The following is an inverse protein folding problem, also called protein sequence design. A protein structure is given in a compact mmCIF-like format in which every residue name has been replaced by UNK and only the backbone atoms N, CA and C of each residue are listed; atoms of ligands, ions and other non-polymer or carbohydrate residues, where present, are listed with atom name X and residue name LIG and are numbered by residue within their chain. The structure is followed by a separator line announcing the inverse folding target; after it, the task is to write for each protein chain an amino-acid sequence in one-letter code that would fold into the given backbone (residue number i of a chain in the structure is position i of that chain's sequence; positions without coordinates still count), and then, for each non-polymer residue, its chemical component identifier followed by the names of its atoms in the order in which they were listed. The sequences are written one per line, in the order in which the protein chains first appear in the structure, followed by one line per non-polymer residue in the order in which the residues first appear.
data_IF_252362053003
#
_entry.id   IF_252362053003
#
_cell.length_a   1.000
_cell.length_b   1.000
_cell.length_c   1.000
_cell.angle_alpha   90.00
_cell.angle_beta   90.00
_cell.angle_gamma   90.00
#
_symmetry.space_group_name_H-M   'P 1'
#
loop_
_entity.id
_entity.type
_entity.pdbx_description
1 polymer ?
#
# COMPACT_ATOMS: atom_id res chain seq x y z
N UNK A 1 -31.90 -19.81 4.75
CA UNK A 1 -31.88 -18.67 5.63
C UNK A 1 -30.86 -18.82 6.66
N UNK A 2 -29.69 -17.69 6.76
CA UNK A 2 -29.33 -17.69 8.30
C UNK A 2 -29.21 -15.56 8.01
N UNK A 3 -29.92 -15.05 9.34
CA UNK A 3 -30.03 -13.95 9.26
C UNK A 3 -28.76 -12.84 9.56
N UNK A 4 -28.17 -12.50 8.50
CA UNK A 4 -27.46 -11.23 8.80
C UNK A 4 -27.53 -10.04 8.30
N UNK A 5 -28.82 -9.37 8.46
CA UNK A 5 -28.90 -8.11 8.10
C UNK A 5 -27.58 -7.02 8.89
N UNK A 6 -26.93 -6.47 8.58
CA UNK A 6 -26.08 -5.21 8.56
C UNK A 6 -24.38 -5.93 8.79
N UNK A 7 -23.97 -6.91 8.30
CA UNK A 7 -22.63 -7.44 8.25
C UNK A 7 -21.76 -6.54 7.10
N UNK A 8 -21.16 -5.63 7.20
CA UNK A 8 -20.59 -4.63 6.76
C UNK A 8 -19.53 -5.46 5.58
N UNK A 9 -19.74 -6.01 4.16
CA UNK A 9 -19.50 -6.43 3.73
C UNK A 9 -18.17 -5.70 2.89
N UNK A 10 -17.13 -7.13 3.57
CA UNK A 10 -15.22 -6.82 2.85
C UNK A 10 -15.57 -6.67 1.69
N UNK A 11 -14.19 -5.68 0.63
CA UNK A 11 -13.91 -5.35 -0.36
C UNK A 11 -12.94 -6.49 -0.46
N UNK A 12 -12.92 -7.36 -1.81
CA UNK A 12 -12.67 -8.38 -2.67
C UNK A 12 -12.13 -7.83 -3.64
N UNK A 13 -11.23 -9.15 -4.19
CA UNK A 13 -10.22 -8.61 -5.73
C UNK A 13 -11.58 -8.51 -6.32
N UNK A 14 -12.71 -9.05 -6.62
CA UNK A 14 -14.14 -8.98 -7.64
C UNK A 14 -14.17 -7.78 -7.59
N UNK A 15 -14.39 -7.19 -6.33
CA UNK A 15 -15.15 -5.86 -5.95
C UNK A 15 -14.40 -4.76 -6.72
N UNK A 16 -13.18 -5.05 -6.58
CA UNK A 16 -12.39 -3.96 -6.98
C UNK A 16 -12.45 -4.23 -8.33
N UNK A 17 -12.39 -5.34 -9.19
CA UNK A 17 -12.40 -5.61 -10.91
C UNK A 17 -13.69 -5.29 -11.00
N UNK A 18 -14.97 -4.63 -10.19
CA UNK A 18 -16.50 -4.42 -10.48
C UNK A 18 -16.08 -3.39 -10.69
N UNK A 19 -15.29 -2.10 -9.78
CA UNK A 19 -15.18 -0.74 -9.37
C UNK A 19 -14.81 -0.11 -10.72
N UNK A 20 -13.52 -0.85 -11.53
CA UNK A 20 -13.07 -0.38 -12.53
C UNK A 20 -14.17 -0.84 -13.47
N UNK A 21 -14.72 -1.80 -13.71
CA UNK A 21 -15.37 -2.00 -15.12
C UNK A 21 -16.60 -0.81 -14.96
N UNK A 22 -17.21 -0.39 -13.68
CA UNK A 22 -18.20 0.65 -13.31
C UNK A 22 -17.61 2.11 -13.86
N UNK A 23 -16.20 2.60 -13.64
CA UNK A 23 -15.79 3.25 -13.99
C UNK A 23 -15.70 4.22 -12.15
N UNK A 24 -15.70 3.56 -11.30
CA UNK A 24 -15.73 3.71 -9.74
C UNK A 24 -14.05 3.65 -9.69
N UNK A 25 -13.50 4.91 -9.04
CA UNK A 25 -12.41 5.03 -8.56
C UNK A 25 -12.10 4.35 -7.33
N UNK A 26 -11.01 3.33 -7.21
CA UNK A 26 -10.39 2.65 -6.04
C UNK A 26 -9.74 3.53 -5.03
N UNK A 27 -10.08 3.74 -4.05
CA UNK A 27 -9.44 4.42 -3.13
C UNK A 27 -8.39 3.74 -2.10
N UNK A 28 -7.06 3.43 -2.00
CA UNK A 28 -6.24 2.81 -1.48
C UNK A 28 -5.44 3.60 -0.22
N UNK A 29 -4.88 3.32 0.41
CA UNK A 29 -4.32 3.92 1.70
C UNK A 29 -3.48 2.92 2.38
N UNK A 30 -2.18 3.72 2.89
CA UNK A 30 -1.39 2.39 3.94
C UNK A 30 -1.49 2.00 5.16
N UNK A 31 -1.62 1.45 6.08
CA UNK A 31 -1.43 1.20 7.34
C UNK A 31 -0.86 0.29 8.02
N UNK A 32 -0.75 0.35 8.80
CA UNK A 32 0.38 -0.52 10.13
C UNK A 32 0.27 -0.52 11.15
N UNK A 33 -0.67 -0.23 11.81
CA UNK A 33 -1.58 -0.31 12.98
C UNK A 33 -3.12 -0.94 13.05
N UNK A 34 -3.43 -1.13 14.34
CA UNK A 34 -5.02 -1.44 14.47
C UNK A 34 -5.94 0.10 14.66
N UNK A 35 -5.11 1.16 15.12
CA UNK A 35 -5.95 2.44 15.50
C UNK A 35 -5.97 3.10 13.77
N UNK A 36 -4.83 3.30 13.34
CA UNK A 36 -5.28 3.91 11.82
C UNK A 36 -5.67 2.79 11.00
N UNK A 37 -5.52 1.38 10.58
CA UNK A 37 -6.76 1.11 9.86
C UNK A 37 -7.64 0.87 10.31
N UNK A 38 -8.50 0.55 11.89
CA UNK A 38 -9.97 1.24 11.88
C UNK A 38 -10.40 2.51 11.75
N UNK A 39 -9.64 4.04 11.48
CA UNK A 39 -10.16 4.89 10.95
C UNK A 39 -9.83 4.88 9.36
N UNK A 40 -9.61 4.57 9.08
CA UNK A 40 -9.09 4.74 7.31
C UNK A 40 -10.33 3.82 6.62
N UNK A 41 -10.43 2.55 7.51
CA UNK A 41 -11.95 1.86 7.40
C UNK A 41 -12.99 2.69 7.58
N UNK A 42 -13.30 3.15 8.83
CA UNK A 42 -14.09 4.01 9.02
C UNK A 42 -14.47 4.97 8.17
N UNK A 43 -13.53 6.20 7.56
CA UNK A 43 -13.24 6.63 6.83
C UNK A 43 -13.65 6.40 4.90
N UNK A 44 -13.50 4.94 4.41
CA UNK A 44 -14.50 4.67 3.53
C UNK A 44 -13.44 3.98 2.33
N UNK A 45 -11.82 3.86 2.89
CA UNK A 45 -10.81 3.17 2.00
C UNK A 45 -11.24 1.79 1.53
N UNK A 46 -11.19 1.62 0.56
CA UNK A 46 -11.47 0.06 -0.12
C UNK A 46 -10.29 -0.63 0.21
N UNK A 47 -9.15 -0.29 0.20
CA UNK A 47 -8.28 -1.45 0.41
C UNK A 47 -6.85 -0.38 1.38
N UNK A 48 -6.41 -1.54 2.08
CA UNK A 48 -5.49 -1.02 2.75
C UNK A 48 -3.95 -1.37 2.43
N UNK A 49 -3.06 -1.16 2.37
CA UNK A 49 -1.65 -1.55 1.71
C UNK A 49 -0.96 -1.55 3.25
N UNK A 50 -0.20 -2.71 3.71
CA UNK A 50 0.68 -2.96 4.56
C UNK A 50 2.20 -2.76 3.75
N UNK A 51 2.43 -1.38 3.50
CA UNK A 51 3.61 -1.80 2.20
C UNK A 51 4.75 -1.31 3.43
N UNK A 52 6.12 -1.91 2.50
CA UNK A 52 7.34 -1.98 2.54
C UNK A 52 8.06 -0.41 3.12
N UNK A 53 7.37 0.28 2.69
CA UNK A 53 7.16 1.98 3.32
C UNK A 53 7.20 2.00 4.85
N UNK A 54 7.09 1.71 5.60
CA UNK A 54 7.44 1.07 6.87
C UNK A 54 8.62 1.23 7.37
N UNK A 55 9.65 0.78 6.32
CA UNK A 55 10.66 0.87 6.90
C UNK A 55 11.49 2.45 7.14
N UNK A 56 10.94 3.42 6.03
CA UNK A 56 10.83 4.47 6.07
C UNK A 56 10.12 5.31 7.39
N UNK A 57 8.61 5.59 6.86
CA UNK A 57 7.86 6.10 8.08
C UNK A 57 7.49 5.68 9.61
N UNK A 58 8.38 4.31 9.54
CA UNK A 58 8.27 3.40 10.94
C UNK A 58 9.14 3.78 11.73
N UNK A 59 10.26 2.99 10.96
CA UNK A 59 11.31 2.40 11.27
C UNK A 59 12.52 3.54 11.20
N UNK A 60 12.63 4.12 10.48
CA UNK A 60 13.18 5.35 10.17
C UNK A 60 14.38 5.34 9.33
N UNK A 61 14.15 4.17 8.56
CA UNK A 61 15.46 4.01 7.62
C UNK A 61 15.71 4.59 6.54
N UNK A 62 16.24 4.88 5.51
CA UNK A 62 16.82 5.84 4.72
C UNK A 62 16.32 4.99 3.26
N UNK A 63 16.02 4.08 3.68
CA UNK A 63 15.31 2.80 2.10
C UNK A 63 14.58 1.57 3.09
N UNK A 64 13.70 0.70 1.89
CA UNK A 64 12.61 0.01 2.57
C UNK A 64 13.79 -1.09 2.55
N UNK A 65 14.87 -1.70 1.88
CA UNK A 65 15.67 -2.71 1.64
C UNK A 65 15.86 -3.15 3.12
N UNK A 66 15.84 -2.97 4.41
CA UNK A 66 15.81 -3.73 5.86
C UNK A 66 14.31 -3.91 6.30
N UNK A 67 13.52 -4.27 5.23
CA UNK A 67 11.89 -4.06 5.63
C UNK A 67 12.01 -5.80 5.51
N UNK A 68 11.64 -6.42 6.79
CA UNK A 68 11.60 -8.18 6.65
C UNK A 68 10.38 -8.88 6.42
N UNK A 69 10.03 -10.13 6.43
CA UNK A 69 8.78 -10.59 6.15
C UNK A 69 7.91 -10.67 7.30
N UNK A 70 8.55 -10.54 8.43
CA UNK A 70 8.44 -10.54 9.72
C UNK A 70 7.67 -9.28 10.34
N UNK A 71 8.80 -8.43 10.03
CA UNK A 71 7.65 -6.95 10.05
C UNK A 71 6.62 -6.87 9.01
N UNK A 72 6.79 -7.30 7.86
CA UNK A 72 5.32 -7.10 7.65
C UNK A 72 4.25 -8.04 7.65
N UNK A 73 4.45 -8.91 8.43
CA UNK A 73 3.42 -10.10 9.06
C UNK A 73 2.85 -9.06 10.15
N UNK A 74 3.95 -8.93 11.22
CA UNK A 74 3.46 -7.90 12.26
C UNK A 74 2.43 -6.79 12.51
N UNK A 75 3.12 -6.14 10.84
CA UNK A 75 2.19 -5.05 10.86
C UNK A 75 0.82 -5.63 10.26
N UNK A 76 0.55 -6.26 9.99
CA UNK A 76 -0.43 -7.04 8.80
C UNK A 76 -1.33 -7.40 9.56
N UNK A 77 -0.59 -8.14 10.49
CA UNK A 77 -1.72 -8.72 11.98
C UNK A 77 -2.04 -7.59 12.81
N UNK A 78 -1.53 -6.52 12.88
CA UNK A 78 -2.19 -5.00 13.49
C UNK A 78 -3.19 -4.85 12.89
N UNK A 79 -2.81 -4.34 11.90
CA UNK A 79 -4.10 -3.92 10.75
C UNK A 79 -5.08 -4.95 10.20
N UNK A 80 -5.47 -6.36 10.25
CA UNK A 80 -6.27 -6.91 10.31
C UNK A 80 -7.39 -6.93 11.75
N UNK A 81 -6.83 -6.60 12.66
CA UNK A 81 -7.25 -6.78 14.08
C UNK A 81 -8.29 -4.72 13.50
N UNK A 82 -7.78 -4.31 13.65
CA UNK A 82 -8.73 -3.08 12.83
C UNK A 82 -9.48 -2.89 11.64
N UNK A 83 -9.09 -3.38 10.57
CA UNK A 83 -9.81 -3.31 9.60
C UNK A 83 -10.78 -4.58 9.66
N UNK A 84 -12.21 -3.73 9.17
CA UNK A 84 -13.14 -4.57 8.83
C UNK A 84 -13.87 -4.80 7.51
N UNK A 85 -13.93 -3.43 6.69
CA UNK A 85 -14.32 -3.68 5.50
C UNK A 85 -13.24 -4.05 4.28
N UNK A 86 -12.45 -2.97 4.47
CA UNK A 86 -11.06 -2.71 3.74
C UNK A 86 -10.68 -3.86 2.94
N UNK A 87 -10.00 -4.37 1.47
CA UNK A 87 -9.21 -5.20 1.39
C UNK A 87 -7.50 -4.59 1.92
N UNK A 88 -7.25 -5.81 2.94
CA UNK A 88 -5.87 -5.88 2.72
C UNK A 88 -4.63 -6.28 1.92
N UNK A 89 -3.76 -5.60 2.22
CA UNK A 89 -2.87 -6.18 1.11
C UNK A 89 -1.67 -6.34 1.48
N UNK A 90 -0.37 -7.25 1.71
CA UNK A 90 0.87 -6.95 2.05
C UNK A 90 1.98 -6.68 1.39
N UNK A 91 3.03 -5.99 1.85
CA UNK A 91 4.05 -6.15 0.64
C UNK A 91 5.12 -7.94 0.98
N UNK A 92 5.34 -7.65 -0.12
CA UNK A 92 6.64 -8.76 0.36
C UNK A 92 7.52 -8.17 -0.17
N UNK A 93 8.54 -7.96 0.67
CA UNK A 93 9.60 -6.92 0.83
C UNK A 93 11.04 -7.55 0.20
N UNK A 94 11.95 -6.81 0.11
CA UNK A 94 13.33 -7.11 -0.86
C UNK A 94 13.59 -8.40 -0.45
N UNK A 95 13.67 -9.62 -1.32
CA UNK A 95 14.26 -10.80 -1.75
C UNK A 95 13.23 -11.58 -2.11
N UNK A 96 12.32 -11.07 -0.99
CA UNK A 96 10.87 -11.62 -0.39
C UNK A 96 10.42 -13.08 -1.26
N UNK A 97 10.47 -12.36 -2.80
CA UNK A 97 9.83 -12.67 -3.77
C UNK A 97 11.04 -13.65 -4.83
N UNK A 98 12.01 -12.96 -5.10
CA UNK A 98 12.93 -13.24 -5.75
C UNK A 98 14.04 -14.08 -5.71
N UNK A 99 14.25 -14.87 -4.61
CA UNK A 99 15.43 -15.73 -4.08
C UNK A 99 14.99 -17.55 -4.84
N UNK A 100 13.48 -17.13 -5.35
CA UNK A 100 13.17 -18.36 -5.99
C UNK A 100 11.34 -18.84 -5.39
N UNK A 101 10.88 -19.70 -6.27
CA UNK A 101 9.61 -19.61 -6.56
C UNK A 101 8.69 -20.68 -5.16
N UNK A 102 9.62 -21.78 -4.90
CA UNK A 102 8.85 -22.59 -3.19
C UNK A 102 8.89 -21.54 -1.88
N UNK A 103 10.28 -20.15 -2.39
CA UNK A 103 10.23 -19.13 -0.98
C UNK A 103 9.25 -17.80 -1.16
N UNK A 104 9.45 -17.62 -1.93
CA UNK A 104 8.18 -16.72 -2.18
C UNK A 104 6.72 -17.10 -2.34
N UNK A 105 6.53 -18.53 -2.45
CA UNK A 105 5.00 -18.97 -1.60
C UNK A 105 4.97 -19.08 -0.31
N UNK A 106 6.30 -19.56 0.26
CA UNK A 106 6.35 -19.76 1.54
C UNK A 106 5.83 -18.31 2.33
N UNK A 107 6.81 -17.20 1.83
CA UNK A 107 6.38 -16.09 2.33
C UNK A 107 5.07 -15.58 1.86
N UNK A 108 4.41 -15.22 0.92
CA UNK A 108 3.46 -14.92 0.75
C UNK A 108 2.35 -15.47 1.60
N UNK A 109 2.19 -16.98 1.89
CA UNK A 109 1.83 -17.45 2.46
C UNK A 109 1.67 -17.30 4.13
N UNK A 110 3.14 -16.67 4.74
CA UNK A 110 3.12 -16.39 5.83
C UNK A 110 2.46 -15.10 5.89
N UNK A 111 2.05 -14.26 5.16
CA UNK A 111 1.59 -12.88 4.85
C UNK A 111 0.23 -13.19 5.19
N UNK A 112 0.01 -13.76 5.00
CA UNK A 112 -1.71 -14.07 4.68
C UNK A 112 -2.70 -14.72 6.04
N UNK A 113 -1.09 -16.03 6.22
CA UNK A 113 -1.94 -17.08 7.48
C UNK A 113 -1.61 -16.18 8.53
N UNK A 114 -0.49 -15.68 8.71
CA UNK A 114 -0.02 -15.26 10.38
C UNK A 114 -0.30 -14.01 9.94
N UNK A 115 -0.31 -12.77 9.41
CA UNK A 115 -0.91 -11.38 8.94
C UNK A 115 -1.81 -11.20 9.09
N UNK A 116 -3.14 -11.88 8.26
CA UNK A 116 -4.32 -12.27 7.73
C UNK A 116 -4.60 -10.96 6.69
N UNK A 117 -3.11 -10.85 5.87
CA UNK A 117 -3.60 -10.23 4.52
C UNK A 117 -4.57 -10.76 3.78
N UNK A 118 -5.17 -10.39 2.45
CA UNK A 118 -6.26 -10.76 1.52
C UNK A 118 -5.57 -11.16 0.12
N UNK A 119 -4.02 -10.74 0.09
CA UNK A 119 -3.45 -10.65 -1.16
C UNK A 119 -2.12 -9.93 -0.92
N UNK A 120 -0.93 -9.87 -1.51
CA UNK A 120 0.64 -9.73 -1.93
C UNK A 120 0.30 -8.44 -2.65
N UNK A 121 1.28 -7.79 -2.38
CA UNK A 121 1.92 -7.12 -3.47
C UNK A 121 3.49 -7.35 -3.69
N UNK A 122 3.44 -7.29 -4.99
CA UNK A 122 4.87 -8.13 -5.48
C UNK A 122 5.35 -6.64 -6.25
N UNK A 123 6.93 -6.28 -6.24
CA UNK A 123 7.85 -5.19 -6.72
C UNK A 123 8.48 -6.01 -8.38
N UNK A 124 8.12 -5.83 -9.44
CA UNK A 124 9.36 -6.67 -10.79
C UNK A 124 8.15 -6.71 -12.07
N UNK A 125 8.56 -7.17 -13.23
CA UNK A 125 8.21 -7.42 -14.51
C UNK A 125 8.30 -8.69 -14.77
N UNK A 126 8.53 -8.91 -16.26
CA UNK A 126 8.76 -10.19 -16.37
C UNK A 126 9.35 -11.01 -15.99
N UNK A 127 10.63 -10.92 -15.40
CA UNK A 127 11.30 -11.20 -14.82
C UNK A 127 11.04 -12.58 -13.30
N UNK A 128 9.78 -11.84 -12.79
CA UNK A 128 9.31 -12.55 -11.50
C UNK A 128 7.89 -12.91 -11.84
N UNK A 129 7.39 -13.12 -13.43
CA UNK A 129 6.48 -13.27 -14.05
C UNK A 129 5.79 -14.99 -13.52
N UNK A 130 6.85 -16.00 -14.21
CA UNK A 130 6.69 -17.32 -13.24
C UNK A 130 6.62 -17.44 -12.12
N UNK A 131 7.16 -16.81 -10.77
CA UNK A 131 7.01 -16.68 -9.41
C UNK A 131 5.34 -16.08 -9.15
N UNK A 132 5.13 -14.99 -9.98
CA UNK A 132 3.74 -14.44 -9.78
C UNK A 132 2.67 -15.84 -9.96
N UNK A 133 2.72 -16.13 -11.29
CA UNK A 133 1.99 -17.62 -11.50
C UNK A 133 1.86 -18.63 -10.42
N UNK A 134 3.29 -18.63 -9.91
CA UNK A 134 3.15 -19.83 -8.37
C UNK A 134 2.65 -19.58 -7.52
N UNK A 135 2.74 -18.13 -7.05
CA UNK A 135 1.99 -17.97 -6.03
C UNK A 135 0.41 -17.45 -6.36
N UNK A 136 -0.32 -17.54 -6.78
CA UNK A 136 -1.27 -17.01 -7.58
C UNK A 136 -2.27 -18.69 -7.52
N UNK A 137 -1.07 -19.57 -8.39
CA UNK A 137 -1.88 -20.87 -8.17
C UNK A 137 -1.59 -21.59 -7.34
N UNK A 138 -1.10 -21.09 -6.04
CA UNK A 138 -1.01 -21.90 -4.79
C UNK A 138 -2.33 -21.09 -3.97
N UNK A 139 -3.18 -20.20 -4.91
CA UNK A 139 -4.34 -19.56 -4.09
C UNK A 139 -4.19 -18.57 -3.83
N UNK A 140 -3.56 -17.81 -3.79
CA UNK A 140 -2.71 -16.26 -3.10
C UNK A 140 -3.05 -15.34 -4.36
N UNK A 141 -3.98 -14.19 -3.79
CA UNK A 141 -4.12 -13.07 -4.87
C UNK A 141 -2.80 -12.03 -4.91
N UNK A 142 -2.71 -11.77 -6.28
CA UNK A 142 -1.04 -11.03 -6.48
C UNK A 142 -1.68 -9.64 -7.09
N UNK A 143 -1.36 -8.58 -5.97
CA UNK A 143 -1.05 -7.29 -6.86
C UNK A 143 0.24 -7.34 -7.42
N UNK A 144 0.69 -6.82 -8.96
CA UNK A 144 1.97 -6.45 -9.33
C UNK A 144 1.83 -4.67 -8.70
N UNK A 145 3.72 -4.31 -8.94
CA UNK A 145 4.23 -3.01 -8.84
C UNK A 145 5.10 -3.09 -10.57
N UNK A 146 4.69 -1.77 -11.28
CA UNK A 146 5.75 -1.06 -11.44
C UNK A 146 5.87 0.20 -12.15
N UNK A 147 6.48 0.46 -12.71
CA UNK A 147 7.15 1.57 -12.58
C UNK A 147 8.54 2.18 -11.54
N UNK A 148 8.36 3.17 -10.64
CA UNK A 148 9.34 2.83 -9.79
C UNK A 148 9.07 1.99 -8.83
N UNK A 149 10.08 1.09 -8.27
CA UNK A 149 10.18 -0.24 -7.36
C UNK A 149 11.09 0.35 -6.48
N UNK A 150 10.65 0.54 -5.46
CA UNK A 150 11.48 1.23 -4.61
C UNK A 150 12.90 0.26 -3.85
N UNK A 151 12.14 -1.29 -4.06
CA UNK A 151 13.33 -1.86 -3.92
C UNK A 151 14.56 -2.41 -4.23
N UNK A 152 14.11 -1.60 -5.70
CA UNK A 152 15.36 -1.40 -6.84
C UNK A 152 16.30 -0.29 -6.71
N UNK A 153 16.06 0.61 -5.82
CA UNK A 153 16.53 2.18 -5.16
C UNK A 153 17.76 2.02 -5.95
N UNK A 154 18.53 0.99 -5.85
CA UNK A 154 20.41 1.12 -6.00
C UNK A 154 20.57 0.62 -7.47
N UNK A 155 19.51 0.03 -7.95
CA UNK A 155 19.37 -0.25 -9.56
C UNK A 155 19.10 0.83 -10.56
N UNK A 156 18.34 1.37 -9.81
CA UNK A 156 17.67 2.56 -10.50
C UNK A 156 18.25 3.97 -10.46
N UNK A 157 19.35 4.20 -10.03
CA UNK A 157 19.74 5.18 -9.65
C UNK A 157 19.17 6.30 -8.16
N UNK A 158 18.46 5.81 -7.93
CA UNK A 158 17.44 6.36 -6.84
C UNK A 158 15.77 6.58 -7.38
N UNK A 159 14.98 7.48 -6.64
CA UNK A 159 13.83 7.96 -7.10
C UNK A 159 13.02 8.57 -8.50
N UNK A 160 13.22 7.84 -9.43
CA UNK A 160 12.99 8.76 -10.72
C UNK A 160 12.05 7.79 -11.57
N UNK A 161 11.35 8.90 -12.30
CA UNK A 161 10.13 8.64 -13.14
C UNK A 161 10.55 7.72 -14.26
N UNK A 162 10.08 6.31 -14.45
CA UNK A 162 9.79 5.57 -15.14
C UNK A 162 9.13 5.58 -16.59
N UNK A 163 9.32 4.81 -18.27
CA UNK A 163 9.00 5.14 -18.96
C UNK A 163 8.68 6.40 -19.68
N UNK A 164 9.93 6.88 -19.69
CA UNK A 164 9.84 8.39 -20.48
C UNK A 164 10.32 8.47 -21.46
N UNK A 165 10.65 7.21 -22.64
CA UNK A 165 11.39 7.09 -23.67
C UNK A 165 10.81 5.98 -23.85
N UNK A 166 10.23 5.63 -25.27
CA UNK A 166 9.68 4.94 -25.91
C UNK A 166 9.76 3.64 -25.51
N UNK A 167 11.40 2.92 -25.60
CA UNK A 167 11.25 1.77 -25.35
C UNK A 167 11.10 1.60 -23.88
N UNK A 168 11.13 2.26 -22.68
CA UNK A 168 10.90 2.10 -21.85
C UNK A 168 9.34 1.87 -21.89
N UNK A 169 8.44 2.82 -21.97
CA UNK A 169 7.20 2.66 -22.14
C UNK A 169 6.85 1.62 -22.68
N UNK A 170 7.10 1.21 -23.64
CA UNK A 170 6.25 0.07 -24.71
C UNK A 170 6.98 -1.22 -23.78
N UNK A 171 8.31 -1.34 -23.06
CA UNK A 171 8.44 -2.43 -21.93
C UNK A 171 7.24 -2.31 -20.83
N UNK A 172 7.14 -1.19 -20.03
CA UNK A 172 6.51 -1.55 -18.98
C UNK A 172 5.32 -1.64 -19.11
N UNK A 173 4.49 -1.61 -20.75
CA UNK A 173 3.65 -1.44 -21.10
C UNK A 173 3.29 -2.99 -21.53
N UNK A 174 4.28 -3.58 -21.61
CA UNK A 174 4.29 -5.33 -21.97
C UNK A 174 4.50 -6.03 -21.14
N UNK A 175 5.29 -5.67 -19.64
CA UNK A 175 5.19 -6.15 -18.45
C UNK A 175 4.23 -6.31 -17.52
N UNK A 176 3.43 -5.44 -17.91
CA UNK A 176 2.04 -5.01 -17.50
C UNK A 176 1.02 -5.88 -17.79
N UNK A 177 1.03 -6.49 -19.23
CA UNK A 177 -0.10 -7.70 -19.99
C UNK A 177 0.69 -9.06 -19.05
N UNK A 178 1.96 -8.80 -19.07
CA UNK A 178 2.52 -10.40 -18.64
C UNK A 178 2.08 -11.20 -17.11
N UNK A 179 2.35 -9.59 -16.12
CA UNK A 179 1.74 -10.04 -15.10
C UNK A 179 0.42 -10.44 -14.69
N UNK A 180 -0.12 -9.48 -15.44
CA UNK A 180 -1.97 -10.14 -16.05
C UNK A 180 -1.95 -11.18 -16.31
N UNK A 181 -1.53 -11.56 -17.26
CA UNK A 181 -1.29 -12.84 -17.68
C UNK A 181 -0.53 -14.09 -16.71
N UNK A 182 0.46 -13.90 -16.22
CA UNK A 182 0.91 -14.43 -14.66
C UNK A 182 -0.09 -14.49 -13.28
N UNK A 183 -1.84 -13.93 -13.58
CA UNK A 183 -2.90 -14.15 -12.88
C UNK A 183 -2.81 -13.02 -11.63
N UNK A 184 -1.75 -11.90 -11.70
CA UNK A 184 -2.21 -10.71 -11.72
C UNK A 184 -3.60 -9.88 -11.24
N UNK A 185 -3.95 -9.59 -9.66
CA UNK A 185 -5.65 -9.11 -9.59
C UNK A 185 -6.09 -7.77 -10.25
N UNK A 186 -4.64 -6.84 -10.05
CA UNK A 186 -4.97 -5.34 -9.71
C UNK A 186 -3.00 -4.87 -9.88
N UNK A 187 -3.05 -4.16 -10.44
CA UNK A 187 -1.53 -2.95 -10.70
C UNK A 187 -1.06 -2.22 -10.14
N UNK A 188 -0.31 -1.87 -9.24
CA UNK A 188 0.52 -0.81 -9.04
C UNK A 188 1.33 -0.05 -9.80
N UNK A 189 1.23 1.67 -10.23
CA UNK A 189 1.94 2.33 -11.50
C UNK A 189 2.45 2.97 -10.60
N UNK A 190 3.97 3.29 -10.06
CA UNK A 190 4.56 4.26 -9.42
C UNK A 190 5.28 5.16 -10.37
N UNK A 191 4.84 6.34 -10.32
CA UNK A 191 6.26 7.48 -11.05
C UNK A 191 6.22 7.43 -12.24
N UNK A 192 4.89 7.01 -13.05
CA UNK A 192 4.90 6.38 -14.32
C UNK A 192 3.76 8.07 -15.49
N UNK A 193 4.50 8.59 -16.49
CA UNK A 193 3.96 9.42 -17.58
C UNK A 193 2.72 9.32 -17.31
N UNK A 194 1.84 10.52 -16.93
CA UNK A 194 0.36 10.36 -17.17
C UNK A 194 -0.07 9.56 -18.41
N UNK A 195 -0.02 9.88 -19.49
CA UNK A 195 -0.37 9.30 -20.96
C UNK A 195 -0.29 7.94 -20.87
N UNK A 196 1.17 7.39 -20.76
CA UNK A 196 1.57 5.88 -20.36
C UNK A 196 0.78 5.27 -19.43
N UNK A 197 0.39 5.90 -18.18
CA UNK A 197 -0.31 5.23 -17.11
C UNK A 197 -1.61 4.97 -17.58
N UNK A 198 -2.37 5.69 -18.42
CA UNK A 198 -3.50 6.09 -19.14
C UNK A 198 -3.35 4.78 -20.25
N UNK A 199 -2.41 4.72 -21.17
CA UNK A 199 -2.45 3.12 -21.77
C UNK A 199 -2.17 2.23 -21.49
N UNK A 200 -1.28 2.14 -20.16
CA UNK A 200 -1.45 0.70 -19.39
C UNK A 200 -2.37 0.24 -19.05
N UNK A 201 -3.74 1.44 -18.50
CA UNK A 201 -5.08 1.23 -17.11
C UNK A 201 -5.62 0.63 -18.44
N UNK A 202 -5.95 0.93 -20.11
CA UNK A 202 -6.53 1.09 -21.01
C UNK A 202 -6.47 -0.53 -21.56
N UNK A 203 -5.39 -1.06 -21.51
CA UNK A 203 -5.06 -1.84 -22.12
C UNK A 203 -5.10 -3.49 -21.28
N UNK A 204 -4.90 -3.09 -20.30
CA UNK A 204 -5.82 -4.02 -18.77
C UNK A 204 -6.92 -4.24 -18.30
N UNK A 205 -7.29 -5.32 -17.88
CA UNK A 205 -8.59 -6.01 -17.60
C UNK A 205 -8.91 -5.51 -16.29
N UNK A 206 -7.32 -5.57 -15.38
CA UNK A 206 -7.28 -5.69 -13.94
C UNK A 206 -7.21 -4.10 -13.53
N UNK A 207 -7.64 -3.92 -12.53
CA UNK A 207 -7.85 -2.46 -12.21
C UNK A 207 -5.91 -2.28 -12.00
N UNK A 208 -5.61 -1.22 -11.95
CA UNK A 208 -4.63 -0.20 -11.96
C UNK A 208 -4.60 1.03 -10.74
N UNK A 209 -3.78 1.11 -9.71
CA UNK A 209 -3.44 1.75 -8.87
C UNK A 209 -2.45 2.60 -9.05
N UNK A 210 -2.19 4.16 -9.15
CA UNK A 210 -1.84 4.79 -9.16
C UNK A 210 -1.00 5.40 -8.09
N UNK A 211 0.31 5.82 -8.02
CA UNK A 211 1.15 7.05 -7.33
C UNK A 211 1.63 7.76 -8.06
N UNK A 212 1.65 8.61 -8.26
CA UNK A 212 2.28 9.72 -9.12
C UNK A 212 2.25 9.12 -10.64
N UNK A 213 1.47 8.63 -10.73
CA UNK A 213 1.06 8.21 -12.49
C UNK A 213 -0.27 8.62 -13.08
N UNK A 214 -0.98 9.98 -12.36
CA UNK A 214 -1.79 10.91 -12.81
C UNK A 214 -3.27 9.89 -12.52
N UNK A 215 -4.39 11.11 -12.79
CA UNK A 215 -5.63 10.22 -12.49
C UNK A 215 -6.40 9.23 -13.20
N UNK A 216 -5.53 8.59 -14.78
CA UNK A 216 -6.49 8.15 -15.43
C UNK A 216 -6.15 6.87 -14.80
N UNK A 217 -5.84 6.14 -14.09
CA UNK A 217 -5.74 5.01 -13.25
C UNK A 217 -6.63 4.51 -12.83
N UNK A 218 -7.21 2.77 -12.52
CA UNK A 218 -8.16 2.62 -11.75
C UNK A 218 -8.77 3.37 -10.56
N UNK A 219 -7.52 3.36 -9.66
CA UNK A 219 -8.03 4.09 -8.80
C UNK A 219 -6.40 4.40 -8.19
N UNK A 220 -6.14 5.51 -6.73
CA UNK A 220 -4.75 5.71 -6.64
C UNK A 220 -4.71 5.60 -5.03
N UNK A 221 -3.06 5.10 -4.99
CA UNK A 221 -2.40 4.97 -3.56
C UNK A 221 -1.70 5.91 -3.07
N UNK A 222 -1.40 6.76 -1.32
CA UNK A 222 -0.68 7.18 -0.90
C UNK A 222 -0.38 6.33 0.53
N UNK A 223 0.83 7.24 0.98
CA UNK A 223 1.25 6.65 1.97
C UNK A 223 0.55 7.66 3.29
N UNK A 224 -0.21 7.02 4.26
CA UNK A 224 -0.92 7.76 5.27
C UNK A 224 -0.47 8.39 6.07
N UNK A 225 0.98 8.80 6.18
CA UNK A 225 1.72 9.62 6.82
C UNK A 225 1.76 10.87 5.83
N UNK A 226 2.05 10.63 4.98
CA UNK A 226 2.29 11.99 4.19
C UNK A 226 1.53 12.25 3.71
N UNK A 227 0.36 11.80 3.60
CA UNK A 227 -1.05 12.28 3.49
C UNK A 227 -1.67 13.08 4.63
N UNK A 228 -1.38 12.72 5.63
CA UNK A 228 -1.38 13.44 6.84
C UNK A 228 -0.50 14.19 7.13
N UNK A 229 -0.05 14.77 6.60
CA UNK A 229 1.49 15.36 6.71
C UNK A 229 2.01 15.20 8.39
N UNK A 230 2.58 14.21 8.45
CA UNK A 230 3.06 13.89 9.81
C UNK A 230 5.00 13.55 9.26
N UNK A 231 5.04 14.14 8.20
CA UNK A 231 6.15 13.56 7.18
C UNK A 231 6.94 15.04 6.71
N UNK A 232 7.18 15.95 6.90
CA UNK A 232 7.44 17.43 7.16
C UNK A 232 8.37 17.56 5.72
N UNK A 233 9.08 16.54 5.68
CA UNK A 233 10.31 16.49 4.49
C UNK A 233 10.19 16.26 3.09
N UNK A 234 9.05 15.33 3.56
CA UNK A 234 8.48 14.21 2.25
C UNK A 234 8.02 15.22 1.49
N UNK A 235 8.15 16.02 -0.01
CA UNK A 235 7.09 17.21 -0.12
C UNK A 235 7.70 16.73 -2.02
N UNK A 236 6.87 15.64 -2.47
CA UNK A 236 7.31 15.03 -3.87
C UNK A 236 6.13 15.42 -4.85
N UNK A 237 6.39 15.95 -6.23
CA UNK A 237 5.11 16.58 -6.58
C UNK A 237 4.18 15.84 -6.76
N UNK A 238 3.92 14.04 -6.87
CA UNK A 238 2.64 13.58 -6.81
C UNK A 238 1.62 13.90 -5.55
N UNK A 239 2.42 14.17 -4.37
CA UNK A 239 1.54 14.03 -3.23
C UNK A 239 0.71 15.14 -2.83
N UNK A 240 -0.35 14.88 -2.67
CA UNK A 240 -1.30 16.30 -1.92
C UNK A 240 -1.70 15.92 -0.53
N UNK A 241 -1.04 16.83 0.90
CA UNK A 241 -1.10 16.83 1.96
C UNK A 241 -2.54 16.87 2.28
N UNK A 242 -3.97 16.19 2.88
CA UNK A 242 -4.79 16.40 3.38
C UNK A 242 -4.99 17.03 4.64
N UNK A 243 -4.16 16.63 5.24
CA UNK A 243 -4.17 17.92 6.90
C UNK A 243 -2.33 17.67 7.38
N UNK A 244 -2.29 18.41 8.13
CA UNK A 244 -1.12 19.06 9.12
C UNK A 244 -0.75 18.40 10.08
N UNK A 245 -1.04 16.92 10.04
CA UNK A 245 -0.99 16.58 11.51
C UNK A 245 0.28 16.83 12.60
N UNK A 246 1.51 16.47 12.10
CA UNK A 246 2.72 16.80 12.36
C UNK A 246 2.78 18.01 13.39
N UNK A 247 2.01 19.34 12.79
CA UNK A 247 2.23 20.78 13.72
C UNK A 247 0.97 20.36 14.56
N UNK A 248 -0.01 19.74 14.26
CA UNK A 248 -0.59 19.22 15.63
C UNK A 248 -0.36 18.31 16.45
N UNK A 249 0.39 17.60 16.11
CA UNK A 249 1.11 16.56 17.31
C UNK A 249 2.10 17.25 17.84
N UNK A 250 2.99 18.22 16.96
CA UNK A 250 3.82 19.21 18.18
C UNK A 250 3.11 19.74 18.79
N UNK A 251 2.05 20.83 18.56
CA UNK A 251 1.38 21.97 19.37
C UNK A 251 0.49 21.12 20.34
N UNK A 252 -0.48 20.07 20.64
CA UNK A 252 -0.32 19.33 21.83
C UNK A 252 0.20 18.98 22.40
N UNK A 253 1.59 18.33 21.68
CA UNK A 253 2.47 17.71 23.00
C UNK A 253 3.11 18.74 23.58
N UNK A 254 3.27 19.93 22.91
CA UNK A 254 3.87 21.45 23.96
C UNK A 254 3.32 21.82 25.02
N UNK A 255 1.82 21.85 24.62
CA UNK A 255 0.68 22.02 25.31
C UNK A 255 0.60 21.23 26.61
N UNK A 256 0.69 19.98 26.49
CA UNK A 256 0.62 19.12 27.86
C UNK A 256 2.31 19.20 28.11
N UNK A 257 3.31 19.31 27.83
CA UNK A 257 4.30 19.56 28.72
C UNK A 257 4.16 20.87 29.38
N UNK A 258 3.67 21.78 29.08
CA UNK A 258 3.44 23.11 29.93
C UNK A 258 2.40 23.17 31.09
N UNK A 259 1.98 22.91 30.60
CA UNK A 259 0.65 22.16 31.55
C UNK A 259 1.27 21.74 32.91
N UNK A 260 2.06 20.69 32.75
CA UNK A 260 2.69 20.03 33.62
C UNK A 260 3.67 20.29 34.20
N UNK A 261 4.56 20.90 34.20
CA UNK A 261 5.69 22.64 34.00
C UNK A 261 5.34 23.20 34.87
N UNK A 262 3.47 24.01 34.51
CA UNK A 262 2.67 24.79 35.49
C UNK A 262 2.25 24.61 36.51
N UNK A 263 2.25 23.22 36.62
CA UNK A 263 1.40 22.15 37.92
C UNK A 263 0.01 22.72 37.43
N UNK A 264 -0.64 22.29 36.67
CA UNK A 264 -1.73 23.12 36.32
C UNK A 264 -2.64 21.98 35.31
N UNK A 265 -1.84 21.03 35.13
CA UNK A 265 -2.35 19.55 35.12
C UNK A 265 -1.48 18.06 35.86
N UNK A 266 -2.13 17.34 36.40
CA UNK A 266 -3.62 17.00 36.96
C UNK A 266 -4.53 18.41 37.61
N UNK A 267 -5.80 19.04 37.01
CA UNK A 267 -6.52 19.72 38.28
C UNK A 267 -7.02 18.53 38.65
N UNK A 268 -7.95 19.14 39.67
CA UNK A 268 -9.26 18.46 40.51
C UNK A 268 -10.28 17.44 39.64
N UNK A 269 -10.21 17.90 38.26
CA UNK A 269 -11.66 16.92 37.73
C UNK A 269 -10.63 15.37 37.43
N UNK A 270 -9.14 15.59 36.71
CA UNK A 270 -8.34 14.55 36.79
C UNK A 270 -7.83 14.08 37.43
N UNK A 271 -8.37 13.81 38.96
CA UNK A 271 -7.80 13.53 40.03
C UNK A 271 -8.50 12.65 40.73
N UNK A 272 -8.18 11.38 41.64
CA UNK A 272 -9.16 10.26 42.31
C UNK A 272 -8.68 10.82 43.64
N UNK A 273 -9.86 10.58 44.49
CA UNK A 273 -9.78 10.97 46.04
C UNK A 273 -10.07 9.71 46.61
#
# INVERSE_FOLDING_TARGET
MSAHAGATRRITTHALRRMKAAGEKIAMVTAYDATFARLLDEAGAHALLVGDSLGNVIQGHDTTLPVTVDHIAYHTAAVARGARRAHIVADMPFLSCSTGDDDAVRNAGRLMREGGAHAVKVEGGREIATTVARIVAAGIPVMGHLGLTPQSVHQLGGFRVQGRDDDDAARLLEDARILQDAGAYALVLEMVPRDLARRVTDALDIPTIGIGAGPDTSGQVLVCYDLLGLNDGFRPKFLKTFAELGTTVRDATAGYIREVQDGTFPDDDHSFS
#
